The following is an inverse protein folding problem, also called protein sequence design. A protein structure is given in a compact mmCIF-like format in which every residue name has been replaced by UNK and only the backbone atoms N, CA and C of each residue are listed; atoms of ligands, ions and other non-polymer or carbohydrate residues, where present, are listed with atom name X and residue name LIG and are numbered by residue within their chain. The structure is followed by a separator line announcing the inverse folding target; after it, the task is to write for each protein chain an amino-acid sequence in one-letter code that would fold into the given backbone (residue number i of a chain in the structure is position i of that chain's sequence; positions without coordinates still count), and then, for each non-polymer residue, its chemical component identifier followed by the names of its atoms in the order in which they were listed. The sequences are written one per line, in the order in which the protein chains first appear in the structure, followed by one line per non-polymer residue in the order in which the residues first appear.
data_IF_958828930314
#
_entry.id   IF_958828930314
#
_cell.length_a   1.000
_cell.length_b   1.000
_cell.length_c   1.000
_cell.angle_alpha   90.00
_cell.angle_beta   90.00
_cell.angle_gamma   90.00
#
_symmetry.space_group_name_H-M   'P 1'
#
loop_
_entity.id
_entity.type
_entity.pdbx_description
1 polymer ?
#
# COMPACT_ATOMS: atom_id res chain seq x y z
N UNK A 1 6.23 43.73 -6.72
CA UNK A 1 6.33 42.88 -7.71
C UNK A 1 7.05 41.80 -7.26
N UNK A 2 5.83 40.65 -6.48
CA UNK A 2 6.46 39.10 -6.64
C UNK A 2 6.25 38.64 -7.85
N UNK A 3 7.48 38.32 -8.56
CA UNK A 3 7.21 37.07 -9.73
C UNK A 3 7.79 35.88 -9.02
N UNK A 4 8.48 35.55 -7.72
CA UNK A 4 8.89 34.35 -7.15
C UNK A 4 8.41 33.38 -7.06
N UNK A 5 6.95 33.46 -6.53
CA UNK A 5 6.20 32.32 -5.98
C UNK A 5 5.83 31.56 -7.15
N UNK A 6 5.83 31.12 -8.47
CA UNK A 6 5.61 30.20 -9.40
C UNK A 6 6.23 29.42 -9.46
N UNK A 7 7.36 29.05 -8.79
CA UNK A 7 8.56 27.69 -9.16
C UNK A 7 8.27 26.89 -7.93
N UNK A 8 7.78 26.76 -6.88
CA UNK A 8 6.85 25.81 -5.71
C UNK A 8 6.50 24.84 -6.34
N UNK A 9 7.70 23.83 -6.96
CA UNK A 9 7.20 22.22 -7.06
C UNK A 9 6.70 21.60 -6.25
N UNK A 10 5.38 21.15 -6.95
CA UNK A 10 4.64 20.41 -5.39
C UNK A 10 5.40 19.41 -5.50
N UNK A 11 6.15 19.44 -3.88
CA UNK A 11 6.66 18.52 -3.39
C UNK A 11 5.83 16.99 -3.60
N UNK A 12 6.41 15.67 -4.62
CA UNK A 12 5.56 14.71 -4.47
C UNK A 12 5.42 14.02 -3.51
N UNK A 13 4.19 13.72 -3.17
CA UNK A 13 3.82 12.92 -2.01
C UNK A 13 5.37 11.53 -1.62
N UNK A 14 6.04 11.65 -0.63
CA UNK A 14 6.84 10.44 -0.80
C UNK A 14 6.25 9.21 -0.46
N UNK A 15 5.09 8.77 0.00
CA UNK A 15 4.48 7.96 -0.57
C UNK A 15 4.05 7.51 -1.23
N UNK A 16 3.83 8.00 -2.64
CA UNK A 16 3.51 7.83 -3.91
C UNK A 16 4.16 7.02 -4.37
N UNK A 17 5.74 7.80 -4.02
CA UNK A 17 6.95 7.50 -5.04
C UNK A 17 7.77 6.09 -4.53
N UNK A 18 7.19 6.11 -2.84
CA UNK A 18 7.72 4.91 -2.28
C UNK A 18 7.06 3.80 -2.85
N UNK A 19 5.67 3.54 -3.15
CA UNK A 19 4.69 2.33 -3.85
C UNK A 19 5.22 2.37 -4.90
N UNK A 20 4.98 3.49 -5.98
CA UNK A 20 5.45 3.31 -7.44
C UNK A 20 7.10 2.21 -7.36
N UNK A 21 8.19 2.94 -6.44
CA UNK A 21 9.38 2.17 -6.60
C UNK A 21 9.31 0.79 -6.62
N UNK A 22 8.17 0.43 -5.43
CA UNK A 22 8.30 -1.10 -4.66
C UNK A 22 7.53 -1.97 -6.10
N UNK A 23 6.28 -1.19 -6.72
CA UNK A 23 5.39 -1.75 -7.40
C UNK A 23 6.42 -2.01 -8.75
N UNK A 24 6.94 -1.53 -9.04
CA UNK A 24 7.84 -1.50 -9.79
C UNK A 24 9.26 -2.42 -9.81
N UNK A 25 10.00 -2.10 -8.31
CA UNK A 25 11.30 -3.30 -8.24
C UNK A 25 11.25 -3.81 -7.41
N UNK A 26 9.80 -3.92 -6.58
CA UNK A 26 9.36 -5.26 -5.61
C UNK A 26 9.70 -6.54 -5.65
N UNK A 27 9.98 -7.13 -5.13
CA UNK A 27 9.93 -9.02 -4.78
C UNK A 27 8.67 -9.03 -4.58
N UNK A 28 8.42 -10.04 -5.34
CA UNK A 28 6.87 -10.73 -4.88
C UNK A 28 6.73 -11.92 -3.94
N UNK A 29 5.95 -11.84 -3.34
CA UNK A 29 5.21 -12.68 -2.23
C UNK A 29 3.67 -12.56 -2.22
N UNK A 30 3.43 -14.03 -1.80
CA UNK A 30 2.15 -14.13 -1.18
C UNK A 30 1.75 -13.17 -0.20
N UNK A 31 0.81 -12.78 0.50
CA UNK A 31 0.05 -12.38 1.04
C UNK A 31 -1.42 -12.81 1.35
N UNK A 32 -1.98 -12.29 2.96
CA UNK A 32 -3.26 -13.02 3.14
C UNK A 32 -3.78 -11.37 4.08
N UNK A 33 -5.40 -11.25 3.71
CA UNK A 33 -5.54 -9.78 4.53
C UNK A 33 -5.78 -10.49 6.03
N UNK A 34 -5.41 -9.61 7.39
CA UNK A 34 -5.70 -10.45 8.57
C UNK A 34 -6.53 -9.16 9.08
N UNK A 35 -7.02 -8.05 8.39
CA UNK A 35 -7.93 -7.64 8.90
C UNK A 35 -8.69 -6.23 8.06
N UNK A 36 -9.65 -5.63 8.48
CA UNK A 36 -9.85 -4.18 7.30
C UNK A 36 -10.03 -3.27 8.00
N UNK A 37 -9.95 -1.91 8.24
CA UNK A 37 -10.24 -0.98 8.97
C UNK A 37 -10.61 0.67 8.51
N UNK A 38 -10.90 1.28 9.48
CA UNK A 38 -11.36 2.61 8.41
C UNK A 38 -12.67 2.44 7.78
N UNK A 39 -13.37 3.87 8.26
CA UNK A 39 -15.31 3.40 7.04
C UNK A 39 -15.49 4.84 6.48
N UNK A 40 -15.78 4.80 5.24
CA UNK A 40 -15.95 6.03 4.30
C UNK A 40 -17.40 6.29 4.94
N UNK A 41 -18.05 7.24 4.37
CA UNK A 41 -19.04 7.80 4.31
C UNK A 41 -20.22 6.72 3.28
N UNK A 42 -19.63 6.03 2.61
CA UNK A 42 -20.24 5.19 2.10
C UNK A 42 -20.05 3.64 2.08
N UNK A 43 -19.78 3.21 3.44
CA UNK A 43 -19.57 2.34 3.78
C UNK A 43 -18.22 1.30 3.66
N UNK A 44 -17.56 1.78 2.56
CA UNK A 44 -16.44 1.44 2.03
C UNK A 44 -15.15 1.90 2.52
N UNK A 45 -14.03 0.50 3.20
CA UNK A 45 -12.82 0.50 4.01
C UNK A 45 -11.61 1.36 3.46
N UNK A 46 -11.19 1.60 4.19
CA UNK A 46 -9.63 2.82 3.83
C UNK A 46 -8.69 2.01 4.19
N UNK A 47 -8.53 1.16 5.08
CA UNK A 47 -6.87 0.63 5.37
C UNK A 47 -7.38 -1.03 5.44
N UNK A 48 -6.14 -1.59 5.02
CA UNK A 48 -5.95 -3.14 4.98
C UNK A 48 -4.91 -3.58 5.85
N UNK A 49 -5.24 -4.60 6.89
CA UNK A 49 -4.06 -4.78 7.13
C UNK A 49 -3.74 -6.25 7.07
N UNK A 50 -2.57 -7.37 6.42
CA UNK A 50 -1.98 -8.14 5.70
C UNK A 50 -0.85 -8.57 6.11
N UNK A 51 -0.50 -10.33 6.16
CA UNK A 51 0.49 -10.77 6.59
C UNK A 51 1.09 -11.70 5.54
N UNK A 52 2.42 -11.83 5.35
CA UNK A 52 3.15 -12.07 4.34
C UNK A 52 4.20 -12.80 4.79
N UNK A 53 4.38 -14.17 4.31
CA UNK A 53 5.78 -14.83 4.78
C UNK A 53 7.12 -15.13 3.85
N UNK A 54 8.47 -14.47 4.49
CA UNK A 54 9.42 -14.22 3.84
C UNK A 54 10.72 -15.21 4.44
N UNK A 55 11.08 -16.48 4.05
CA UNK A 55 11.89 -17.20 4.48
C UNK A 55 11.59 -18.05 5.76
N UNK A 56 10.11 -18.13 6.41
CA UNK A 56 10.08 -18.26 7.85
C UNK A 56 9.70 -17.24 8.86
N UNK A 57 10.17 -16.10 7.99
CA UNK A 57 9.19 -15.01 8.79
C UNK A 57 8.36 -14.57 8.43
N UNK A 58 7.74 -14.05 9.70
CA UNK A 58 6.06 -13.51 8.78
C UNK A 58 6.05 -11.95 9.23
N UNK A 59 5.71 -11.33 8.32
CA UNK A 59 5.56 -10.06 8.23
C UNK A 59 4.33 -9.22 8.35
N UNK A 60 3.86 -8.87 9.07
CA UNK A 60 2.37 -7.88 8.85
C UNK A 60 2.92 -6.45 9.19
N UNK A 61 1.76 -5.69 7.72
CA UNK A 61 2.41 -4.42 7.63
C UNK A 61 0.02 -3.47 7.13
N UNK A 62 0.33 -2.60 7.17
CA UNK A 62 -0.99 -1.82 7.65
C UNK A 62 -0.86 -0.91 5.56
N UNK A 63 -1.57 -0.98 4.86
CA UNK A 63 -1.76 -0.04 3.79
C UNK A 63 -3.16 0.84 3.77
N UNK A 64 -3.77 2.04 3.53
CA UNK A 64 -3.92 3.06 2.73
C UNK A 64 -4.40 2.63 1.28
N UNK A 65 -5.51 2.02 1.23
CA UNK A 65 -6.65 1.70 -0.16
C UNK A 65 -6.06 3.19 -0.86
N UNK A 66 -6.03 2.89 -2.30
CA UNK A 66 -6.09 4.13 -3.07
C UNK A 66 -7.81 3.90 -3.62
N UNK A 67 -8.23 5.05 -4.17
CA UNK A 67 -9.23 5.45 -5.21
C UNK A 67 -9.28 3.85 -6.17
N UNK A 68 -8.34 3.42 -6.86
CA UNK A 68 -9.08 2.40 -7.66
C UNK A 68 -8.89 1.13 -6.69
N UNK A 69 -8.25 0.89 -5.61
CA UNK A 69 -8.69 -0.36 -4.76
C UNK A 69 -9.69 -0.02 -4.16
N UNK A 70 -10.47 1.04 -3.75
CA UNK A 70 -11.14 1.15 -2.48
C UNK A 70 -13.31 0.74 -3.60
N UNK A 71 -12.78 1.35 -4.88
CA UNK A 71 -13.95 0.55 -6.22
C UNK A 71 -13.96 -1.42 -6.24
N UNK A 72 -12.32 -1.83 -5.80
CA UNK A 72 -12.17 -3.32 -5.94
C UNK A 72 -12.36 -4.19 -4.41
N UNK A 73 -12.93 -3.42 -3.08
CA UNK A 73 -12.68 -3.10 -2.05
C UNK A 73 -12.84 -4.93 -1.29
N UNK A 74 -13.79 -5.26 -2.58
CA UNK A 74 -13.77 -7.17 -2.20
C UNK A 74 -13.11 -8.15 -2.60
N UNK A 75 -12.15 -7.65 -3.06
CA UNK A 75 -11.01 -8.23 -3.43
C UNK A 75 -10.11 -8.72 -1.91
N UNK A 76 -10.00 -7.65 -1.34
CA UNK A 76 -9.43 -6.97 0.06
C UNK A 76 -10.20 -7.72 1.54
N UNK A 77 -11.01 -8.61 1.23
CA UNK A 77 -12.07 -9.19 2.53
C UNK A 77 -10.55 -9.60 3.47
N UNK A 78 -11.10 -9.79 4.73
CA UNK A 78 -10.13 -10.71 5.37
C UNK A 78 -10.09 -12.19 5.30
N UNK A 79 -8.96 -12.57 5.13
CA UNK A 79 -9.17 -14.17 4.58
C UNK A 79 -8.47 -13.89 2.99
N UNK A 80 -8.75 -12.74 2.36
CA UNK A 80 -8.38 -12.59 0.92
C UNK A 80 -6.18 -12.78 0.80
N UNK A 81 -6.60 -13.87 -0.50
CA UNK A 81 -5.37 -13.66 -0.95
C UNK A 81 -4.82 -12.40 -1.93
N UNK A 82 -3.57 -11.83 -1.52
CA UNK A 82 -2.94 -11.14 -2.00
C UNK A 82 -1.44 -11.45 -2.61
N UNK A 83 -1.66 -10.76 -3.94
CA UNK A 83 -0.11 -10.35 -4.04
C UNK A 83 0.76 -9.38 -3.03
N UNK A 84 1.86 -9.35 -2.60
CA UNK A 84 2.62 -8.31 -1.90
C UNK A 84 4.09 -8.02 -2.73
N UNK A 85 4.45 -6.63 -2.98
CA UNK A 85 5.63 -6.92 -3.62
C UNK A 85 6.29 -5.76 -2.33
N UNK A 86 7.46 -6.74 -1.57
CA UNK A 86 8.08 -5.82 -1.03
C UNK A 86 9.88 -6.10 -1.11
N UNK A 87 10.70 -4.94 -0.44
CA UNK A 87 11.68 -4.29 -0.61
C UNK A 87 13.08 -6.20 -0.03
N UNK A 88 13.30 -6.28 -0.74
CA UNK A 88 14.35 -7.55 -0.42
C UNK A 88 15.46 -7.35 0.49
N UNK A 89 15.80 -5.90 0.24
CA UNK A 89 16.94 -5.33 1.72
C UNK A 89 15.92 -4.80 2.88
N UNK A 90 14.82 -4.38 2.97
CA UNK A 90 13.89 -3.83 3.76
C UNK A 90 12.54 -4.52 4.01
N UNK A 91 12.69 -5.64 4.33
CA UNK A 91 11.48 -6.99 3.68
C UNK A 91 9.80 -6.05 4.48
N UNK A 92 10.12 -5.19 5.27
CA UNK A 92 9.13 -4.40 5.82
C UNK A 92 8.00 -3.98 4.93
N UNK A 93 9.08 -3.12 4.58
CA UNK A 93 8.98 -1.64 3.38
C UNK A 93 8.04 -2.86 2.47
N UNK A 94 6.54 -2.66 2.43
CA UNK A 94 5.76 -3.32 1.50
C UNK A 94 4.60 -2.67 0.89
N UNK A 95 4.35 -3.41 -0.01
CA UNK A 95 2.85 -2.58 -0.65
C UNK A 95 1.99 -3.91 -1.42
N UNK A 96 0.62 -3.64 -1.28
CA UNK A 96 -0.15 -4.57 -2.08
C UNK A 96 -0.56 -3.80 -3.34
N UNK A 97 -0.21 -5.51 -4.37
CA UNK A 97 -0.37 -4.67 -5.60
C UNK A 97 -1.55 -5.09 -6.62
#
# INVERSE_FOLDING_TARGET
MPFLDRFRRKKEDPEVARRARLLRTGRIAEGTIVDIGGETDSGAFTHIFYRYNISGVDYESSQTLNGEQQQRQTEYAPGARITVRYDPHQPGNSVVA
#
